data_IF_234218245264
#
_entry.id   IF_234218245264
#
_cell.length_a   1.000
_cell.length_b   1.000
_cell.length_c   1.000
_cell.angle_alpha   90.00
_cell.angle_beta   90.00
_cell.angle_gamma   90.00
#
_symmetry.space_group_name_H-M   'P 1'
#
loop_
_entity.id
_entity.type
_entity.pdbx_description
1 polymer ?
#
# COMPACT_ATOMS: atom_id res chain seq x y z
N UNK A 1 50.55 9.29 -15.01
CA UNK A 1 50.49 7.97 -14.10
C UNK A 1 49.06 7.54 -13.81
N UNK A 2 48.83 5.91 -14.13
CA UNK A 2 47.90 4.97 -14.29
C UNK A 2 47.72 5.22 -12.43
N UNK A 3 46.36 4.81 -12.03
CA UNK A 3 45.82 4.89 -10.92
C UNK A 3 45.53 3.94 -10.31
N UNK A 4 46.65 3.22 -9.52
CA UNK A 4 46.51 2.23 -9.03
C UNK A 4 45.54 1.79 -8.18
N UNK A 5 44.02 1.26 -8.44
CA UNK A 5 43.07 0.64 -7.90
C UNK A 5 43.58 -0.63 -7.30
N UNK A 6 44.04 -0.41 -6.05
CA UNK A 6 43.94 -1.64 -5.15
C UNK A 6 42.96 -1.92 -4.80
N UNK A 7 42.80 -3.53 -5.44
CA UNK A 7 41.95 -4.42 -5.48
C UNK A 7 41.92 -5.27 -4.35
N UNK A 8 41.26 -4.50 -3.29
CA UNK A 8 40.88 -5.03 -1.62
C UNK A 8 40.11 -6.34 -2.08
N UNK A 9 41.03 -7.36 -1.83
CA UNK A 9 39.86 -8.73 -1.77
C UNK A 9 39.49 -8.68 -0.94
N UNK A 10 37.95 -8.55 -1.67
CA UNK A 10 36.63 -8.31 -0.77
C UNK A 10 36.41 -9.83 0.27
N UNK A 11 35.87 -8.87 1.62
CA UNK A 11 35.86 -10.13 2.42
C UNK A 11 34.90 -11.03 2.57
N UNK A 12 34.86 -12.54 2.67
CA UNK A 12 33.83 -13.29 2.86
C UNK A 12 32.30 -12.59 2.85
N UNK A 13 32.03 -11.64 4.03
CA UNK A 13 30.93 -11.19 4.84
C UNK A 13 30.50 -10.18 4.12
N UNK A 14 31.64 -9.01 3.20
CA UNK A 14 31.15 -8.34 2.65
C UNK A 14 30.49 -8.79 1.07
N UNK A 15 30.89 -9.47 0.31
CA UNK A 15 30.73 -10.75 -0.52
C UNK A 15 29.06 -10.90 -0.18
N UNK A 16 28.62 -11.59 1.07
CA UNK A 16 27.59 -12.50 1.63
C UNK A 16 26.66 -11.18 1.87
N UNK A 17 26.96 -10.00 2.28
CA UNK A 17 26.25 -8.43 2.33
C UNK A 17 25.86 -8.04 1.06
N UNK A 18 26.68 -8.24 -0.01
CA UNK A 18 26.34 -7.61 -1.34
C UNK A 18 25.44 -8.51 -1.86
N UNK A 19 25.49 -9.71 -1.56
CA UNK A 19 24.66 -11.03 -2.28
C UNK A 19 22.86 -10.59 -1.91
N UNK A 20 23.28 -10.52 -0.50
CA UNK A 20 22.13 -10.25 0.18
C UNK A 20 21.32 -9.18 -0.15
N UNK A 21 21.79 -7.71 -0.45
CA UNK A 21 21.45 -6.39 -1.10
C UNK A 21 21.06 -6.97 -2.73
N UNK A 22 21.67 -7.38 -3.00
CA UNK A 22 21.30 -7.80 -4.56
C UNK A 22 19.86 -8.96 -4.91
N UNK A 23 19.81 -9.52 -4.04
CA UNK A 23 18.84 -10.53 -3.81
C UNK A 23 17.58 -9.55 -3.30
N UNK A 24 17.73 -9.15 -1.94
CA UNK A 24 16.60 -8.01 -2.00
C UNK A 24 16.29 -7.16 -3.02
N UNK A 25 16.91 -6.48 -3.62
CA UNK A 25 16.69 -5.42 -4.75
C UNK A 25 15.61 -5.80 -5.69
N UNK A 26 16.19 -7.21 -6.18
CA UNK A 26 15.45 -7.88 -6.81
C UNK A 26 13.91 -8.73 -6.65
N UNK A 27 14.11 -8.81 -4.97
CA UNK A 27 12.40 -9.26 -4.83
C UNK A 27 11.94 -8.45 -4.54
N UNK A 28 12.27 -6.76 -4.24
CA UNK A 28 11.65 -6.01 -3.57
C UNK A 28 10.15 -5.13 -4.05
N UNK A 29 10.34 -5.26 -5.61
CA UNK A 29 9.03 -4.87 -6.75
C UNK A 29 8.03 -5.99 -6.13
N UNK A 30 8.77 -7.96 -6.24
CA UNK A 30 7.26 -8.85 -5.34
C UNK A 30 6.65 -8.64 -4.54
N UNK A 31 7.65 -8.37 -3.68
CA UNK A 31 7.21 -8.27 -2.03
C UNK A 31 6.21 -7.04 -1.72
N UNK A 32 6.51 -6.05 -3.01
CA UNK A 32 5.62 -4.50 -2.99
C UNK A 32 4.29 -4.83 -3.43
N UNK A 33 4.29 -6.07 -4.87
CA UNK A 33 3.30 -5.97 -5.14
C UNK A 33 2.10 -7.13 -4.23
N UNK A 34 2.83 -7.76 -3.11
CA UNK A 34 2.22 -8.73 -2.23
C UNK A 34 1.71 -7.74 -1.38
N UNK A 35 1.95 -7.20 -0.77
CA UNK A 35 1.52 -6.17 0.12
C UNK A 35 0.50 -5.62 -0.65
N UNK A 36 0.67 -4.67 -1.69
CA UNK A 36 -0.89 -4.38 -2.41
C UNK A 36 -1.78 -5.16 -2.68
N UNK A 37 -1.64 -6.54 -2.87
CA UNK A 37 -3.24 -7.61 -2.98
C UNK A 37 -2.77 -8.09 -1.96
N UNK A 38 -2.59 -7.69 -0.70
CA UNK A 38 -3.11 -7.89 0.65
C UNK A 38 -4.18 -6.42 1.42
N UNK A 39 -3.54 -5.58 0.74
CA UNK A 39 -4.51 -4.44 1.12
C UNK A 39 -5.65 -4.45 0.05
N UNK A 40 -5.47 -4.97 -0.89
CA UNK A 40 -6.79 -4.86 -1.14
C UNK A 40 -7.88 -5.68 -1.05
N UNK A 41 -7.04 -7.21 -0.39
CA UNK A 41 -8.56 -8.31 0.31
C UNK A 41 -8.82 -7.47 1.01
N UNK A 42 -7.84 -7.09 2.25
CA UNK A 42 -8.42 -6.18 3.55
C UNK A 42 -9.34 -5.35 3.19
N UNK A 43 -9.46 -4.07 2.17
CA UNK A 43 -10.17 -3.07 1.92
C UNK A 43 -11.40 -3.93 1.45
N UNK A 44 -11.21 -4.78 0.27
CA UNK A 44 -12.70 -5.10 -0.22
C UNK A 44 -13.56 -6.24 0.75
N UNK A 45 -12.45 -6.62 1.87
CA UNK A 45 -13.12 -7.54 2.46
C UNK A 45 -13.87 -6.88 4.17
N UNK A 46 -13.46 -5.78 4.39
CA UNK A 46 -13.88 -4.30 5.42
C UNK A 46 -15.47 -3.76 4.38
N UNK A 47 -15.25 -3.59 3.10
CA UNK A 47 -16.12 -2.87 2.37
C UNK A 47 -17.54 -4.02 2.26
N UNK A 48 -16.82 -4.93 2.14
CA UNK A 48 -18.33 -6.23 2.15
C UNK A 48 -18.78 -6.34 3.54
N UNK A 49 -18.08 -6.19 4.55
CA UNK A 49 -18.90 -6.89 6.25
C UNK A 49 -19.40 -5.43 6.27
N UNK A 50 -18.81 -3.93 6.02
CA UNK A 50 -19.88 -2.99 6.40
C UNK A 50 -21.04 -3.11 5.50
N UNK A 51 -21.27 -3.02 4.33
CA UNK A 51 -22.17 -2.87 3.28
C UNK A 51 -22.89 -4.45 4.02
N UNK A 52 -22.92 -5.79 3.70
CA UNK A 52 -23.57 -6.82 4.81
C UNK A 52 -23.99 -6.30 6.11
N UNK A 53 -23.58 -5.53 7.12
CA UNK A 53 -24.02 -5.05 8.07
C UNK A 53 -25.27 -3.96 7.77
N UNK A 54 -25.12 -2.94 6.59
CA UNK A 54 -26.01 -1.98 6.60
C UNK A 54 -27.33 -2.77 5.69
N UNK A 55 -27.27 -4.13 4.74
CA UNK A 55 -28.50 -4.65 4.28
C UNK A 55 -29.11 -5.29 5.43
N UNK A 56 -28.40 -6.34 6.47
CA UNK A 56 -29.09 -6.92 7.89
C UNK A 56 -29.83 -5.74 8.74
N UNK A 57 -29.27 -4.60 8.81
CA UNK A 57 -30.25 -3.48 9.37
C UNK A 57 -30.86 -2.62 8.72
N UNK A 58 -31.57 -3.11 7.44
CA UNK A 58 -32.08 -2.15 7.18
C UNK A 58 -33.91 -1.88 7.42
N UNK A 59 -34.58 -3.12 8.21
CA UNK A 59 -35.49 -3.06 8.86
C UNK A 59 -35.91 -1.98 9.96
N UNK A 60 -34.70 -1.91 10.85
CA UNK A 60 -34.68 -0.97 11.66
C UNK A 60 -33.58 0.00 11.83
N UNK A 61 -33.90 1.09 11.33
CA UNK A 61 -31.57 1.75 11.39
C UNK A 61 -31.91 2.42 12.81
N UNK A 62 -31.31 1.74 13.29
CA UNK A 62 -30.77 2.37 14.57
C UNK A 62 -30.52 3.84 15.06
N UNK A 63 -31.33 4.45 16.08
CA UNK A 63 -31.71 5.95 15.99
C UNK A 63 -29.94 6.45 15.63
N UNK A 64 -29.00 6.44 16.22
CA UNK A 64 -27.45 6.85 15.98
C UNK A 64 -27.11 6.98 14.64
N UNK A 65 -27.93 6.18 13.66
CA UNK A 65 -27.75 6.32 12.36
C UNK A 65 -28.32 7.82 11.98
N UNK A 66 -29.33 8.50 12.28
CA UNK A 66 -30.25 9.61 12.14
C UNK A 66 -29.25 10.41 12.18
N UNK A 67 -28.01 10.77 13.05
CA UNK A 67 -27.29 11.95 13.46
C UNK A 67 -26.20 11.72 12.17
N UNK A 68 -26.33 13.16 11.61
CA UNK A 68 -25.39 13.75 10.62
C UNK A 68 -23.88 13.43 10.38
N UNK A 69 -23.48 13.33 11.68
CA UNK A 69 -22.14 12.85 11.76
C UNK A 69 -21.81 12.37 11.58
N UNK A 70 -22.15 10.85 11.74
CA UNK A 70 -22.31 9.73 11.69
C UNK A 70 -22.42 9.14 10.11
N UNK A 71 -23.04 9.53 9.21
CA UNK A 71 -23.63 9.55 8.00
C UNK A 71 -21.78 10.41 7.35
N UNK A 72 -21.98 11.26 7.31
CA UNK A 72 -20.98 12.21 6.80
C UNK A 72 -19.54 11.24 6.94
N UNK A 73 -18.92 10.76 8.99
CA UNK A 73 -18.00 10.17 9.05
C UNK A 73 -17.75 8.82 7.69
N UNK A 74 -19.29 8.19 8.12
CA UNK A 74 -19.54 6.58 7.17
C UNK A 74 -19.09 6.94 5.71
N UNK A 75 -19.89 8.03 5.15
CA UNK A 75 -19.20 8.11 3.68
C UNK A 75 -17.66 8.44 3.72
N UNK A 76 -17.42 9.34 4.58
CA UNK A 76 -15.59 9.43 4.58
C UNK A 76 -15.36 8.53 4.71
N UNK A 77 -15.19 7.39 5.40
CA UNK A 77 -14.50 5.87 5.43
C UNK A 77 -15.05 5.46 4.32
N UNK A 78 -15.91 5.26 3.57
CA UNK A 78 -16.08 4.50 2.63
C UNK A 78 -14.99 4.85 1.34
N UNK A 79 -15.03 6.60 1.12
CA UNK A 79 -14.10 7.30 -0.08
C UNK A 79 -12.12 6.86 0.10
N UNK A 80 -12.40 7.32 1.28
CA UNK A 80 -10.93 7.05 1.86
C UNK A 80 -10.75 5.27 1.37
N UNK A 81 -11.52 4.03 1.69
CA UNK A 81 -10.97 3.26 1.45
C UNK A 81 -10.89 2.58 0.14
N UNK A 82 -12.16 3.36 -0.62
CA UNK A 82 -11.97 3.59 -2.07
C UNK A 82 -10.51 4.28 -3.11
N UNK A 83 -10.55 5.21 -2.09
CA UNK A 83 -9.26 6.13 -2.99
C UNK A 83 -7.67 4.67 -2.53
N UNK A 84 -7.47 4.52 -1.28
CA UNK A 84 -7.18 3.62 -1.20
C UNK A 84 -6.93 1.99 -2.12
N UNK A 85 -7.93 1.56 -1.89
CA UNK A 85 -7.83 0.79 -3.33
C UNK A 85 -7.39 1.16 -4.51
N UNK A 86 -7.79 2.13 -5.24
CA UNK A 86 -7.63 2.34 -6.32
C UNK A 86 -6.03 2.51 -6.37
N UNK A 87 -4.88 3.68 -5.57
CA UNK A 87 -3.76 3.45 -4.98
C UNK A 87 -3.16 2.14 -5.11
N UNK A 88 -3.38 1.46 -4.45
CA UNK A 88 -3.05 -0.16 -4.35
C UNK A 88 -3.25 -1.24 -5.78
N UNK A 89 -4.04 -0.83 -6.32
CA UNK A 89 -4.37 -1.11 -8.05
C UNK A 89 -3.44 -0.76 -8.66
N UNK A 90 -2.62 0.35 -8.79
CA UNK A 90 -1.64 1.02 -9.24
C UNK A 90 -0.57 0.55 -9.17
N UNK A 91 -0.25 0.10 -8.17
CA UNK A 91 0.95 -0.74 -7.29
C UNK A 91 0.89 -1.79 -8.23
N UNK A 92 0.00 -2.96 -8.14
CA UNK A 92 -0.23 -4.41 -9.24
C UNK A 92 -0.15 -4.04 -10.61
N UNK A 93 -0.68 -2.89 -11.16
CA UNK A 93 -0.97 -2.82 -12.27
C UNK A 93 0.46 -2.82 -12.79
N UNK A 94 0.87 -3.70 -14.35
CA UNK A 94 1.89 -3.73 -14.47
C UNK A 94 2.18 -2.64 -15.83
N UNK A 95 3.06 -1.69 -15.07
CA UNK A 95 3.53 -0.67 -16.75
C UNK A 95 5.05 -0.90 -17.24
N UNK A 96 5.12 -0.93 -18.74
CA UNK A 96 5.65 -1.71 -19.37
C UNK A 96 7.10 -0.15 -19.07
N UNK A 97 7.82 -0.37 -18.17
CA UNK A 97 9.21 0.22 -18.33
C UNK A 97 10.27 0.00 -19.43
N UNK A 98 10.24 0.93 -20.86
CA UNK A 98 11.34 0.80 -21.50
C UNK A 98 12.76 0.93 -21.28
N UNK A 99 13.61 -0.18 -20.91
CA UNK A 99 14.86 -0.31 -20.40
C UNK A 99 15.71 -0.58 -21.96
N UNK A 100 16.51 0.43 -21.81
CA UNK A 100 17.81 0.08 -23.23
C UNK A 100 18.70 -1.50 -22.51
N UNK A 101 18.65 -2.44 -23.54
CA UNK A 101 19.10 -4.09 -22.59
C UNK A 101 20.76 -4.02 -23.02
N UNK A 102 21.34 -2.77 -23.14
CA UNK A 102 23.00 -2.48 -23.63
C UNK A 102 23.67 -1.79 -22.79
N UNK A 103 22.62 -1.34 -21.74
CA UNK A 103 23.75 -0.07 -20.54
C UNK A 103 23.12 -0.47 -19.28
N UNK A 104 23.88 -1.32 -18.50
CA UNK A 104 23.64 -1.84 -16.77
C UNK A 104 23.34 -0.32 -15.70
N UNK A 105 24.22 0.64 -16.05
CA UNK A 105 23.32 1.51 -15.64
C UNK A 105 22.13 2.07 -15.92
N UNK A 106 21.89 2.08 -16.68
CA UNK A 106 20.13 2.89 -17.11
C UNK A 106 19.59 1.57 -16.73
N UNK A 107 19.32 0.79 -16.12
CA UNK A 107 18.64 -0.98 -15.99
C UNK A 107 18.75 -0.64 -13.92
N UNK A 108 19.46 0.28 -13.50
CA UNK A 108 19.89 0.37 -12.13
C UNK A 108 18.78 1.65 -11.69
N UNK A 109 18.88 2.39 -12.78
CA UNK A 109 18.26 3.67 -12.73
C UNK A 109 16.37 3.47 -12.60
N UNK A 110 16.61 2.82 -13.63
CA UNK A 110 14.81 2.00 -14.42
C UNK A 110 14.41 1.58 -12.78
N UNK A 111 15.60 0.60 -12.65
CA UNK A 111 14.88 0.06 -11.13
C UNK A 111 14.71 0.61 -9.74
N UNK A 112 15.27 1.86 -9.62
CA UNK A 112 14.75 2.81 -8.52
C UNK A 112 13.99 3.20 -8.83
N UNK A 113 13.82 4.45 -9.71
CA UNK A 113 12.46 4.95 -10.18
C UNK A 113 10.97 3.95 -10.56
N UNK A 114 10.89 2.47 -10.52
CA UNK A 114 10.46 1.61 -10.60
C UNK A 114 9.63 1.81 -9.50
N UNK A 115 10.99 1.21 -8.28
CA UNK A 115 10.96 1.49 -7.14
C UNK A 115 10.29 2.27 -6.08
N UNK A 116 10.54 3.38 -6.61
CA UNK A 116 9.92 4.68 -5.56
C UNK A 116 8.99 5.50 -6.57
N UNK A 117 8.53 4.61 -7.40
CA UNK A 117 7.16 5.27 -7.97
C UNK A 117 5.86 4.16 -7.32
N UNK A 118 6.50 3.22 -6.93
CA UNK A 118 5.25 1.79 -6.38
C UNK A 118 5.04 2.03 -4.88
N UNK A 119 6.48 2.45 -4.32
CA UNK A 119 6.75 2.66 -2.94
C UNK A 119 5.64 3.80 -2.37
N UNK A 120 6.02 4.77 -3.06
CA UNK A 120 5.15 6.10 -2.72
C UNK A 120 3.58 5.43 -2.84
N UNK A 121 2.98 5.29 -4.31
CA UNK A 121 1.63 4.97 -4.29
C UNK A 121 1.13 3.87 -3.37
N UNK A 122 2.28 2.84 -2.69
CA UNK A 122 1.71 1.93 -1.66
C UNK A 122 1.66 3.00 -0.36
N UNK A 123 2.37 3.43 0.14
CA UNK A 123 2.08 4.24 1.46
C UNK A 123 1.23 5.30 1.06
N UNK A 124 1.07 5.52 -0.03
CA UNK A 124 -0.21 6.58 0.14
C UNK A 124 -1.46 5.72 0.64
N UNK A 125 -1.57 4.86 0.24
CA UNK A 125 -2.69 3.56 -0.21
C UNK A 125 -2.67 3.46 1.11
N UNK A 126 -1.87 2.51 2.26
CA UNK A 126 -1.91 2.90 3.34
C UNK A 126 -2.12 3.57 4.19
N UNK A 127 -1.51 5.06 3.90
CA UNK A 127 -2.24 6.21 4.82
C UNK A 127 -3.85 5.82 4.51
N UNK A 128 -4.44 6.20 3.32
CA UNK A 128 -5.70 6.50 3.27
C UNK A 128 -6.38 5.29 4.02
N UNK A 129 -5.78 4.10 3.81
CA UNK A 129 -6.23 2.80 4.78
C UNK A 129 -6.84 3.24 6.12
N UNK A 130 -5.65 3.24 6.64
CA UNK A 130 -5.20 4.02 8.22
C UNK A 130 -6.32 5.09 8.54
N UNK A 131 -6.48 5.92 7.42
CA UNK A 131 -7.32 7.28 7.79
C UNK A 131 -8.71 6.79 7.35
N UNK A 132 -8.95 6.10 7.25
CA UNK A 132 -10.83 5.27 6.74
C UNK A 132 -11.31 4.45 8.16
N UNK A 133 -9.69 3.77 8.35
CA UNK A 133 -10.01 2.86 10.17
C UNK A 133 -10.32 3.80 11.48
N UNK A 134 -9.04 4.97 11.35
CA UNK A 134 -9.39 6.04 12.66
C UNK A 134 -11.02 6.09 12.49
N UNK A 135 -11.64 6.94 10.62
CA UNK A 135 -13.07 7.49 10.91
C UNK A 135 -13.58 6.49 11.27
N UNK A 136 -14.22 5.13 10.79
CA UNK A 136 -14.18 4.08 11.06
C UNK A 136 -14.91 3.82 12.77
N UNK A 137 -13.89 4.12 13.39
CA UNK A 137 -13.25 3.89 15.17
C UNK A 137 -14.00 4.96 15.40
N UNK A 138 -14.24 6.27 15.09
CA UNK A 138 -14.76 7.23 15.79
C UNK A 138 -16.40 6.93 15.87
N UNK A 139 -16.44 6.88 14.31
CA UNK A 139 -18.31 6.25 14.60
C UNK A 139 -18.54 5.26 15.26
N UNK A 140 -18.05 4.53 15.48
CA UNK A 140 -17.99 3.22 16.87
C UNK A 140 -18.11 3.49 18.10
N UNK A 141 -17.18 4.76 18.33
CA UNK A 141 -17.31 5.54 19.73
C UNK A 141 -18.39 6.25 19.87
N UNK A 142 -18.98 6.94 18.96
CA UNK A 142 -19.99 7.69 18.94
C UNK A 142 -21.26 6.59 19.00
N UNK A 143 -21.32 5.93 18.38
CA UNK A 143 -22.69 4.59 18.50
C UNK A 143 -22.66 4.02 19.38
N UNK A 144 -21.78 3.36 20.42
CA UNK A 144 -21.88 3.04 21.95
C UNK A 144 -22.13 4.03 22.69
N UNK A 145 -21.64 5.46 22.37
CA UNK A 145 -21.86 6.15 23.69
C UNK A 145 -23.49 7.02 23.09
N UNK A 146 -24.01 6.64 22.20
CA UNK A 146 -25.16 6.95 22.15
C UNK A 146 -26.25 6.05 22.49
N UNK A 147 -25.85 4.75 22.66
CA UNK A 147 -26.76 3.72 23.11
C UNK A 147 -27.04 3.56 24.22
#
# INVERSE_FOLDING_TARGET
MPKIISIREENNEEKKLREWFETQALESPKNLEEAARLLIGLVTGLLGALFGVLTVSAETLPAYLSLSVVKWCGILTVVLWLLSLLCALVVVTPRRWQSDAGKPETQSEVLKAMLGHKSRWLKDSVTLFAGGVITLGIVLVIALGSA
#
